data_IF_551949528163
#
_entry.id   IF_551949528163
#
_cell.length_a   1.000
_cell.length_b   1.000
_cell.length_c   1.000
_cell.angle_alpha   90.00
_cell.angle_beta   90.00
_cell.angle_gamma   90.00
#
_symmetry.space_group_name_H-M   'P 1'
#
loop_
_entity.id
_entity.type
_entity.pdbx_description
1 polymer ?
#
# COMPACT_ATOMS: atom_id res chain seq x y z
N UNK A 1 89.22 28.15 11.97
CA UNK A 1 89.38 27.62 13.57
C UNK A 1 87.94 27.15 13.88
N UNK A 2 87.70 26.33 13.89
CA UNK A 2 86.53 24.94 14.34
C UNK A 2 86.34 24.87 15.54
N UNK A 3 85.25 24.82 16.14
CA UNK A 3 84.90 24.03 17.69
C UNK A 3 83.38 24.21 17.11
N UNK A 4 82.63 23.58 17.37
CA UNK A 4 81.79 22.29 18.15
C UNK A 4 81.04 22.71 19.22
N UNK A 5 80.02 22.54 19.93
CA UNK A 5 79.38 21.36 20.11
C UNK A 5 77.69 21.80 20.33
N UNK A 6 77.06 20.43 20.25
CA UNK A 6 75.97 20.31 21.22
C UNK A 6 74.51 20.45 20.38
N UNK A 7 74.06 19.02 20.54
CA UNK A 7 72.38 18.65 20.30
C UNK A 7 71.34 18.80 21.32
N UNK A 8 70.42 19.43 21.40
CA UNK A 8 69.16 18.13 21.77
C UNK A 8 67.59 18.99 21.70
N UNK A 9 66.77 17.72 21.44
CA UNK A 9 65.10 17.50 20.92
C UNK A 9 64.28 18.44 22.07
N UNK A 10 63.53 18.59 22.10
CA UNK A 10 61.99 18.61 22.51
C UNK A 10 60.86 19.64 21.99
N UNK A 11 60.20 18.92 21.26
CA UNK A 11 58.91 18.31 21.67
C UNK A 11 57.39 19.19 21.22
N UNK A 12 56.90 19.48 20.31
CA UNK A 12 55.33 19.44 20.12
C UNK A 12 54.16 20.51 20.23
N UNK A 13 52.98 19.93 19.33
CA UNK A 13 51.53 20.46 19.25
C UNK A 13 50.96 21.67 17.97
N UNK A 14 49.51 21.10 17.58
CA UNK A 14 49.11 20.58 17.26
C UNK A 14 48.31 22.39 15.97
N UNK A 15 47.73 21.76 14.76
CA UNK A 15 47.03 22.67 14.00
C UNK A 15 45.66 22.36 14.46
N UNK A 16 44.65 24.04 13.73
CA UNK A 16 43.56 23.99 14.26
C UNK A 16 42.65 23.48 13.24
N UNK A 17 41.10 23.44 13.79
CA UNK A 17 40.16 22.40 12.77
C UNK A 17 39.39 23.84 12.49
N UNK A 18 39.47 22.99 11.02
CA UNK A 18 38.43 24.14 10.17
C UNK A 18 36.87 24.27 10.98
N UNK A 19 35.89 25.35 10.68
CA UNK A 19 34.82 25.22 10.74
C UNK A 19 33.99 24.64 9.22
N UNK A 20 32.99 23.55 9.10
CA UNK A 20 31.86 23.74 8.19
C UNK A 20 30.77 24.73 8.39
N UNK A 21 30.73 25.22 7.17
CA UNK A 21 29.25 26.37 6.75
C UNK A 21 28.09 25.11 6.79
N UNK A 22 26.88 25.82 7.70
CA UNK A 22 25.51 24.70 7.53
C UNK A 22 24.42 25.32 6.64
N UNK A 23 24.60 24.35 5.90
CA UNK A 23 23.01 25.03 4.37
C UNK A 23 22.53 24.21 4.76
N UNK A 24 20.90 25.07 5.11
CA UNK A 24 19.61 24.46 5.61
C UNK A 24 19.00 24.20 3.84
N UNK A 25 18.91 22.96 3.22
CA UNK A 25 17.77 22.28 2.75
C UNK A 25 17.33 21.17 3.05
N UNK A 26 15.78 22.13 3.73
CA UNK A 26 14.37 21.07 3.50
C UNK A 26 14.53 20.26 2.40
N UNK A 27 14.43 18.60 2.79
CA UNK A 27 14.59 17.64 1.88
C UNK A 27 12.82 17.05 2.63
N UNK A 28 11.91 17.57 1.98
CA UNK A 28 10.51 17.11 1.75
C UNK A 28 10.87 15.48 1.00
N UNK A 29 10.89 14.04 1.44
CA UNK A 29 11.08 13.07 0.34
C UNK A 29 10.19 11.79 0.83
N UNK A 30 9.09 12.65 -0.06
CA UNK A 30 7.89 11.59 -0.81
C UNK A 30 8.69 9.97 -1.14
N UNK A 31 8.78 8.82 -0.62
CA UNK A 31 9.10 7.73 -1.23
C UNK A 31 7.79 7.14 -1.51
N UNK A 32 7.85 6.55 -2.64
CA UNK A 32 6.72 5.95 -3.04
C UNK A 32 7.77 5.26 -3.80
N UNK A 33 8.07 4.01 -3.58
CA UNK A 33 8.92 3.00 -5.17
C UNK A 33 8.08 1.54 -4.51
N UNK A 34 6.75 1.36 -4.63
CA UNK A 34 6.32 0.11 -4.81
C UNK A 34 7.10 -0.80 -6.48
N UNK A 35 8.39 -1.99 -6.03
CA UNK A 35 8.84 -2.43 -7.53
C UNK A 35 7.75 -3.73 -7.55
N UNK A 36 6.96 -3.87 -8.65
CA UNK A 36 6.06 -5.25 -9.13
C UNK A 36 7.03 -5.78 -10.59
N UNK A 37 7.99 -7.13 -9.87
CA UNK A 37 8.90 -7.13 -11.03
C UNK A 37 8.24 -9.12 -10.61
N UNK A 38 7.50 -9.68 -11.64
CA UNK A 38 7.30 -10.71 -11.30
C UNK A 38 7.00 -11.33 -12.96
N UNK A 39 8.36 -12.17 -12.87
CA UNK A 39 8.93 -12.44 -14.06
C UNK A 39 7.87 -14.14 -14.35
N UNK A 40 7.43 -13.98 -15.53
CA UNK A 40 5.95 -14.75 -16.16
C UNK A 40 7.00 -16.42 -16.94
N UNK A 41 7.24 -17.47 -16.47
CA UNK A 41 8.08 -18.53 -16.92
C UNK A 41 7.13 -19.20 -17.30
N UNK A 42 6.91 -18.74 -18.97
CA UNK A 42 6.06 -19.87 -20.11
C UNK A 42 6.95 -20.94 -20.08
N UNK A 43 6.34 -22.13 -19.62
CA UNK A 43 6.68 -23.53 -20.02
C UNK A 43 5.05 -24.02 -20.69
N UNK A 44 5.71 -24.03 -21.95
CA UNK A 44 5.10 -24.86 -23.78
C UNK A 44 5.23 -26.27 -22.86
N UNK A 45 3.81 -26.86 -22.60
CA UNK A 45 3.98 -28.03 -22.77
C UNK A 45 3.03 -28.68 -23.97
N UNK A 46 4.02 -29.71 -24.82
CA UNK A 46 2.78 -29.76 -26.16
C UNK A 46 2.60 -31.52 -25.51
N UNK A 47 1.18 -31.58 -25.55
CA UNK A 47 0.51 -33.07 -25.14
C UNK A 47 -0.25 -33.81 -25.74
N UNK A 48 -0.38 -34.66 -26.93
CA UNK A 48 -1.49 -34.39 -28.37
C UNK A 48 -1.99 -35.51 -28.50
N UNK A 49 -3.26 -35.72 -28.78
CA UNK A 49 -4.30 -36.33 -29.29
C UNK A 49 -5.51 -36.99 -28.74
N UNK A 50 -6.41 -36.40 -28.61
CA UNK A 50 -7.89 -36.84 -28.66
C UNK A 50 -8.55 -37.87 -28.28
N UNK A 51 -9.56 -37.90 -27.03
CA UNK A 51 -10.66 -38.31 -26.85
C UNK A 51 -11.64 -37.96 -26.61
N UNK A 52 -12.70 -38.22 -27.31
CA UNK A 52 -14.22 -37.47 -27.38
C UNK A 52 -14.95 -37.92 -26.14
N UNK A 53 -15.20 -36.92 -25.34
CA UNK A 53 -16.48 -37.09 -24.02
C UNK A 53 -17.24 -35.79 -24.22
N UNK A 54 -18.21 -35.42 -24.27
CA UNK A 54 -19.09 -34.06 -24.09
C UNK A 54 -19.40 -34.07 -22.87
N UNK A 55 -18.86 -33.70 -21.83
CA UNK A 55 -19.39 -33.42 -20.90
C UNK A 55 -19.79 -31.41 -20.65
N UNK A 56 -20.75 -31.50 -19.76
CA UNK A 56 -20.99 -30.09 -19.39
C UNK A 56 -19.92 -28.74 -19.66
N UNK A 57 -19.81 -28.05 -20.75
CA UNK A 57 -18.79 -27.38 -21.13
C UNK A 57 -19.14 -25.82 -20.18
N UNK A 58 -17.94 -26.29 -18.92
CA UNK A 58 -17.69 -25.13 -18.69
C UNK A 58 -17.13 -24.34 -19.36
N UNK A 59 -17.85 -23.48 -19.66
CA UNK A 59 -17.02 -22.29 -20.19
C UNK A 59 -15.91 -21.57 -19.69
N UNK A 60 -14.44 -21.92 -19.50
CA UNK A 60 -13.49 -21.07 -18.77
C UNK A 60 -13.63 -19.56 -19.61
N UNK A 61 -14.16 -18.74 -18.44
CA UNK A 61 -14.51 -17.58 -19.12
C UNK A 61 -13.08 -16.53 -18.74
N UNK A 62 -12.78 -16.39 -20.22
CA UNK A 62 -11.17 -15.94 -20.41
C UNK A 62 -11.77 -14.26 -19.02
N UNK A 63 -11.38 -13.84 -18.36
CA UNK A 63 -11.13 -13.18 -17.90
C UNK A 63 -10.22 -11.99 -18.22
N UNK A 64 -10.56 -11.36 -19.10
CA UNK A 64 -10.10 -10.16 -20.24
C UNK A 64 -10.89 -9.13 -19.45
N UNK A 65 -9.57 -8.47 -19.07
CA UNK A 65 -10.36 -6.81 -18.52
C UNK A 65 -11.16 -6.01 -19.44
N UNK A 66 -12.65 -6.05 -19.88
CA UNK A 66 -13.19 -5.01 -20.63
C UNK A 66 -13.10 -3.35 -20.47
N UNK A 67 -13.13 -3.17 -21.65
CA UNK A 67 -13.83 -1.31 -20.83
C UNK A 67 -14.80 -1.36 -20.40
N UNK A 68 -15.22 -0.05 -19.19
CA UNK A 68 -15.72 0.30 -18.97
C UNK A 68 -17.17 0.29 -19.29
N UNK A 69 -16.97 0.38 -20.32
CA UNK A 69 -18.91 0.91 -21.87
C UNK A 69 -18.73 -0.65 -22.27
N UNK A 70 -17.86 -1.60 -22.28
CA UNK A 70 -18.62 -2.73 -23.06
C UNK A 70 -19.74 -3.81 -22.77
N UNK A 71 -20.31 -3.98 -23.38
CA UNK A 71 -21.27 -5.06 -23.21
C UNK A 71 -20.76 -6.07 -22.44
N UNK A 72 -21.73 -6.35 -21.37
CA UNK A 72 -21.11 -7.08 -20.02
C UNK A 72 -21.68 -8.53 -20.96
N UNK A 73 -20.19 -9.31 -20.58
CA UNK A 73 -20.82 -10.45 -21.67
C UNK A 73 -21.64 -11.78 -21.23
N UNK A 74 -22.43 -11.37 -19.97
CA UNK A 74 -23.25 -12.26 -19.06
C UNK A 74 -24.33 -11.22 -19.29
N UNK A 75 -25.64 -11.48 -19.59
CA UNK A 75 -27.11 -10.73 -18.77
C UNK A 75 -27.70 -10.64 -17.80
N UNK A 76 -27.77 -9.63 -17.45
CA UNK A 76 -28.42 -9.89 -16.04
C UNK A 76 -30.01 -10.87 -15.70
N UNK A 77 -29.63 -12.25 -15.26
CA UNK A 77 -31.12 -13.31 -14.85
C UNK A 77 -31.48 -13.08 -14.01
N UNK A 78 -31.08 -12.29 -12.72
CA UNK A 78 -31.97 -11.66 -11.74
C UNK A 78 -33.24 -11.33 -12.25
N UNK A 79 -34.62 -10.97 -10.79
CA UNK A 79 -35.22 -10.29 -11.01
C UNK A 79 -34.88 -8.76 -10.11
N UNK A 80 -34.68 -7.87 -11.31
CA UNK A 80 -34.50 -6.12 -10.83
C UNK A 80 -35.58 -6.18 -9.99
N UNK A 81 -34.61 -5.25 -8.82
CA UNK A 81 -34.98 -4.65 -7.52
C UNK A 81 -34.46 -4.97 -6.10
N UNK A 82 -35.63 -4.86 -5.22
CA UNK A 82 -34.29 -5.32 -3.56
C UNK A 82 -34.80 -6.09 -3.22
N UNK A 83 -33.61 -7.32 -3.05
CA UNK A 83 -34.04 -8.65 -2.53
C UNK A 83 -33.94 -8.48 -0.75
N UNK A 84 -33.84 -7.50 -0.14
CA UNK A 84 -33.89 -7.56 1.32
C UNK A 84 -34.79 -6.57 1.49
N UNK A 85 -35.04 -6.67 2.97
CA UNK A 85 -36.41 -5.68 3.59
C UNK A 85 -35.04 -4.07 4.18
N UNK A 86 -36.01 -3.38 3.89
CA UNK A 86 -35.27 -1.84 4.23
C UNK A 86 -36.03 -1.10 5.42
N UNK A 87 -35.39 -0.30 6.03
CA UNK A 87 -35.50 0.14 7.37
C UNK A 87 -37.11 1.58 6.36
N UNK A 88 -37.76 1.71 7.07
CA UNK A 88 -38.58 3.10 6.90
C UNK A 88 -37.93 4.39 6.53
N UNK A 89 -36.79 4.48 7.34
CA UNK A 89 -36.01 5.18 7.17
C UNK A 89 -34.55 4.92 6.45
N UNK A 90 -34.28 5.91 5.70
CA UNK A 90 -33.14 5.69 5.15
C UNK A 90 -31.71 5.63 5.70
N UNK A 91 -30.96 4.70 6.08
CA UNK A 91 -30.02 5.03 7.33
C UNK A 91 -28.66 4.50 5.33
N UNK A 92 -27.65 5.00 5.54
CA UNK A 92 -26.92 4.53 4.67
C UNK A 92 -26.18 3.87 5.09
N UNK A 93 -25.57 3.86 6.54
CA UNK A 93 -24.47 2.53 7.25
C UNK A 93 -25.33 0.95 6.75
N UNK A 94 -27.08 1.18 7.09
CA UNK A 94 -27.35 -0.38 6.87
C UNK A 94 -27.03 -0.47 5.66
N UNK A 95 -27.21 -0.19 4.56
CA UNK A 95 -26.90 -0.25 3.20
C UNK A 95 -25.49 -0.84 2.89
N UNK A 96 -24.76 0.12 3.51
CA UNK A 96 -23.03 0.16 2.96
C UNK A 96 -22.41 -1.85 4.03
N UNK A 97 -23.54 -1.87 5.39
CA UNK A 97 -23.17 -3.50 5.72
C UNK A 97 -23.79 -4.51 5.12
N UNK A 98 -24.84 -4.40 4.07
CA UNK A 98 -24.78 -5.52 2.77
C UNK A 98 -23.78 -5.40 1.78
N UNK A 99 -22.75 -4.98 1.97
CA UNK A 99 -21.64 -5.06 0.81
C UNK A 99 -20.60 -5.14 1.69
N UNK A 100 -20.60 -4.35 2.87
CA UNK A 100 -19.01 -4.73 3.23
C UNK A 100 -19.78 -5.06 5.07
N UNK A 101 -20.36 -6.68 4.73
CA UNK A 101 -20.59 -7.25 5.60
C UNK A 101 -18.89 -8.02 7.02
N UNK A 102 -19.66 -8.25 8.08
CA UNK A 102 -18.85 -8.40 9.29
C UNK A 102 -18.01 -9.09 8.36
N UNK A 103 -17.92 -10.52 8.03
CA UNK A 103 -17.11 -11.88 7.18
C UNK A 103 -16.61 -11.40 6.53
N UNK A 104 -16.47 -9.93 5.45
CA UNK A 104 -15.74 -9.81 4.42
C UNK A 104 -15.00 -8.93 5.32
N UNK A 105 -15.01 -7.76 6.25
CA UNK A 105 -14.62 -7.48 7.38
C UNK A 105 -13.05 -8.09 7.76
N UNK A 106 -13.95 -9.06 8.40
CA UNK A 106 -13.01 -10.02 8.95
C UNK A 106 -12.15 -10.78 8.51
N UNK A 107 -12.31 -11.37 7.33
CA UNK A 107 -11.52 -11.55 5.85
C UNK A 107 -10.51 -10.98 5.84
N UNK A 108 -11.19 -9.45 5.65
CA UNK A 108 -9.82 -8.21 5.65
C UNK A 108 -8.54 -8.08 6.13
N UNK A 109 -9.29 -7.98 7.59
CA UNK A 109 -8.33 -8.15 8.54
C UNK A 109 -7.03 -9.25 8.97
N UNK A 110 -7.81 -9.97 8.48
CA UNK A 110 -6.59 -11.73 8.85
C UNK A 110 -5.49 -11.79 7.57
N UNK A 111 -6.44 -11.50 6.52
CA UNK A 111 -5.37 -11.58 5.70
C UNK A 111 -4.11 -10.54 4.94
N UNK A 112 -4.98 -8.98 5.71
CA UNK A 112 -4.09 -7.94 6.08
C UNK A 112 -2.93 -8.11 7.26
N UNK A 113 -2.91 -8.86 8.06
CA UNK A 113 -2.01 -9.33 9.43
C UNK A 113 -1.42 -10.24 8.68
N UNK A 114 -1.94 -11.00 7.97
CA UNK A 114 -0.96 -12.50 7.54
C UNK A 114 -0.25 -11.49 6.64
N UNK A 115 -0.17 -10.84 5.81
CA UNK A 115 0.78 -10.37 5.09
C UNK A 115 1.50 -9.86 5.49
N UNK A 116 1.18 -8.56 7.07
CA UNK A 116 2.54 -8.11 6.98
C UNK A 116 3.32 -9.25 7.85
N UNK A 117 2.60 -10.28 8.44
CA UNK A 117 3.39 -11.24 9.18
C UNK A 117 4.78 -11.93 7.95
N UNK A 118 4.17 -12.04 6.97
CA UNK A 118 4.60 -12.64 5.73
C UNK A 118 5.68 -11.88 5.46
N UNK A 119 5.39 -10.45 5.56
CA UNK A 119 6.07 -9.50 4.93
C UNK A 119 7.57 -9.01 6.00
N UNK A 120 7.27 -9.03 7.01
CA UNK A 120 8.50 -8.92 8.20
C UNK A 120 9.48 -10.15 7.78
N UNK A 121 8.96 -11.47 7.81
CA UNK A 121 9.43 -12.73 7.51
C UNK A 121 10.46 -12.68 6.31
N UNK A 122 9.96 -12.42 5.22
CA UNK A 122 10.55 -11.87 4.03
C UNK A 122 11.50 -10.97 3.84
N UNK A 123 11.43 -9.96 4.71
CA UNK A 123 12.32 -8.73 4.56
C UNK A 123 12.60 -8.37 6.12
N UNK A 124 14.12 -9.31 6.53
CA UNK A 124 14.52 -9.07 8.11
C UNK A 124 15.17 -7.48 7.78
N UNK A 125 16.08 -6.72 6.67
CA UNK A 125 16.72 -5.92 6.91
C UNK A 125 15.95 -4.59 6.05
N UNK A 126 15.01 -4.60 7.15
CA UNK A 126 14.11 -2.82 7.46
C UNK A 126 15.37 -1.78 7.62
N UNK A 127 14.78 -0.72 6.68
CA UNK A 127 15.53 0.76 7.42
C UNK A 127 15.24 0.95 8.71
N UNK A 128 16.60 1.30 9.31
CA UNK A 128 16.22 1.90 11.11
C UNK A 128 15.29 2.98 10.85
N UNK A 129 14.63 3.65 10.55
CA UNK A 129 13.61 4.91 10.49
C UNK A 129 12.06 4.18 9.55
N UNK A 130 12.36 3.40 9.37
CA UNK A 130 10.93 2.61 8.59
C UNK A 130 9.51 2.98 9.53
N UNK A 131 8.16 3.49 8.39
CA UNK A 131 7.41 3.46 9.09
C UNK A 131 6.89 2.13 9.49
N UNK A 132 7.29 1.26 8.68
CA UNK A 132 7.02 -0.39 9.23
C UNK A 132 7.39 -1.10 10.04
N UNK A 133 8.59 -0.50 10.70
CA UNK A 133 8.39 -1.44 12.26
C UNK A 133 7.75 -0.43 13.30
N UNK A 134 6.37 0.31 12.51
CA UNK A 134 5.92 0.80 14.35
C UNK A 134 4.55 0.36 13.04
N UNK A 135 4.70 -0.90 12.74
CA UNK A 135 3.04 -1.48 12.30
C UNK A 135 2.75 -2.52 13.37
N UNK A 136 1.52 -2.64 13.67
CA UNK A 136 0.62 -3.20 14.75
C UNK A 136 -0.50 -3.95 13.92
N UNK A 137 -0.72 -5.64 14.10
CA UNK A 137 -1.96 -6.24 14.01
C UNK A 137 -3.28 -5.22 13.59
N UNK A 138 -3.73 -5.39 13.05
CA UNK A 138 -5.66 -4.78 13.22
C UNK A 138 -6.18 -4.98 13.00
N UNK A 139 -7.54 -4.91 13.52
CA UNK A 139 -8.72 -5.32 13.86
C UNK A 139 -9.75 -4.93 13.05
N UNK A 140 -11.13 -5.50 13.23
CA UNK A 140 -12.31 -4.94 12.24
C UNK A 140 -12.54 -3.96 12.15
N UNK A 141 -12.72 -3.29 13.56
CA UNK A 141 -12.42 -1.29 13.82
C UNK A 141 -11.64 -0.98 12.92
N UNK A 142 -10.82 -0.94 12.52
CA UNK A 142 -9.30 -0.28 12.76
C UNK A 142 -9.80 -0.56 10.93
N UNK A 143 -10.24 -1.46 10.13
CA UNK A 143 -11.06 -1.86 9.26
C UNK A 143 -11.94 -1.09 9.05
N UNK A 144 -13.11 -1.35 9.04
CA UNK A 144 -13.82 -0.08 9.02
C UNK A 144 -13.66 1.35 9.07
N UNK A 145 -12.98 1.84 9.65
CA UNK A 145 -12.63 3.25 9.62
C UNK A 145 -11.88 3.13 8.61
N UNK A 146 -11.03 2.23 7.86
CA UNK A 146 -10.53 2.87 6.48
C UNK A 146 -10.99 2.79 5.93
N UNK A 147 -12.24 1.93 5.37
CA UNK A 147 -13.43 1.78 4.41
C UNK A 147 -13.77 3.02 4.31
N UNK A 148 -14.41 3.46 5.92
CA UNK A 148 -15.07 4.93 5.79
C UNK A 148 -13.85 5.79 4.88
N UNK A 149 -12.68 6.05 5.80
CA UNK A 149 -11.60 6.90 4.89
C UNK A 149 -11.51 6.29 3.38
N UNK A 150 -11.43 5.65 2.76
CA UNK A 150 -11.32 5.60 1.46
C UNK A 150 -12.78 5.67 0.68
N UNK A 151 -14.21 5.59 1.15
CA UNK A 151 -15.22 6.74 1.01
C UNK A 151 -15.13 7.70 0.69
N UNK A 152 -14.60 7.83 1.68
CA UNK A 152 -14.29 9.56 2.16
C UNK A 152 -13.66 10.33 1.08
N UNK A 153 -12.33 9.78 0.83
CA UNK A 153 -11.48 10.14 -0.25
C UNK A 153 -11.98 9.88 -1.67
N UNK A 154 -12.94 9.01 -1.63
CA UNK A 154 -14.03 9.21 -3.20
C UNK A 154 -15.50 10.02 -3.48
N UNK A 155 -15.16 10.53 -2.36
CA UNK A 155 -16.10 11.76 -2.28
C UNK A 155 -15.41 13.17 -2.54
N UNK A 156 -14.41 13.39 -1.54
CA UNK A 156 -13.33 14.26 -1.40
C UNK A 156 -12.39 14.64 -2.04
N UNK A 157 -12.61 14.29 -3.84
CA UNK A 157 -11.20 14.23 -4.30
C UNK A 157 -10.29 15.20 -4.59
N UNK A 158 -9.18 14.82 -4.11
CA UNK A 158 -8.24 15.84 -4.37
C UNK A 158 -6.89 15.48 -4.84
N UNK A 159 -6.18 16.68 -5.51
CA UNK A 159 -5.44 16.56 -7.03
C UNK A 159 -4.00 15.38 -6.36
N UNK A 160 -3.75 14.87 -5.54
CA UNK A 160 -2.99 14.23 -4.71
C UNK A 160 -3.16 13.49 -3.54
N UNK A 161 -2.63 12.11 -3.26
CA UNK A 161 -3.13 11.41 -1.96
C UNK A 161 -2.37 12.45 -0.69
N UNK A 162 -0.84 12.62 -0.57
CA UNK A 162 -0.37 13.46 0.29
C UNK A 162 -1.80 14.82 0.67
N UNK A 163 -2.24 15.14 -0.12
CA UNK A 163 -3.06 16.70 0.18
C UNK A 163 -4.19 15.74 1.50
N UNK A 164 -4.89 15.10 1.44
CA UNK A 164 -5.29 14.53 2.34
C UNK A 164 -5.35 14.29 3.87
N UNK A 165 -3.90 14.71 3.65
CA UNK A 165 -3.39 14.41 5.34
C UNK A 165 -2.47 15.69 5.62
N UNK A 166 -2.66 17.17 4.57
CA UNK A 166 -2.06 18.20 4.78
C UNK A 166 -2.80 18.67 5.98
N UNK A 167 -2.00 19.32 6.68
CA UNK A 167 -2.17 20.07 7.89
C UNK A 167 -2.11 21.79 7.74
N UNK A 168 -1.54 22.15 6.35
CA UNK A 168 -2.15 23.43 6.03
C UNK A 168 -3.42 24.30 6.00
N UNK A 169 -3.48 24.90 6.22
CA UNK A 169 -5.23 25.67 6.55
C UNK A 169 -5.90 25.70 5.58
N UNK A 170 -4.97 25.85 4.11
CA UNK A 170 -5.37 26.00 2.97
C UNK A 170 -5.95 25.16 2.08
N UNK A 171 -5.43 23.93 2.43
CA UNK A 171 -5.90 22.82 1.97
C UNK A 171 -5.72 21.56 2.69
N UNK A 172 -6.12 22.15 4.09
CA UNK A 172 -6.50 20.64 4.71
C UNK A 172 -8.21 19.96 4.36
N UNK A 173 -8.21 18.88 4.99
CA UNK A 173 -9.34 18.15 4.69
C UNK A 173 -9.64 17.88 6.19
N UNK A 174 -11.08 18.49 6.58
CA UNK A 174 -11.47 18.23 7.69
C UNK A 174 -11.43 16.72 7.66
N UNK A 175 -11.96 16.24 9.12
CA UNK A 175 -11.99 14.62 8.74
C UNK A 175 -11.13 13.55 9.00
N UNK A 176 -10.02 14.17 7.92
CA UNK A 176 -8.61 13.37 7.93
C UNK A 176 -7.41 12.98 8.77
N UNK A 177 -7.74 14.33 10.19
CA UNK A 177 -6.40 14.60 10.88
C UNK A 177 -6.88 14.89 12.54
#
# INVERSE_FOLDING_TARGET
MNESDISDDEINVPAGRKRRRIMSSSSESSDSNFDYDTELSDTENEIGEEVDEVGPSNSIVSEEWLPQNAERPFPFTAHPGKTFDTPSRKVPLFYLEKFLDEELIKLITEQTNLYAGQFFYNDPELKPRSRIQKWKDTNEADMKILGGFLILQGIIGKLAFELYFSRRRRIETPFFL
#
